data_IF_682947019881
#
_entry.id   IF_682947019881
#
_cell.length_a   1.000
_cell.length_b   1.000
_cell.length_c   1.000
_cell.angle_alpha   90.00
_cell.angle_beta   90.00
_cell.angle_gamma   90.00
#
_symmetry.space_group_name_H-M   'P 1'
#
loop_
_entity.id
_entity.type
_entity.pdbx_description
1 polymer ?
#
# COMPACT_ATOMS: atom_id res chain seq x y z
N UNK A 1 -61.53 -24.38 11.89
CA UNK A 1 -61.01 -23.37 10.42
C UNK A 1 -59.94 -22.22 10.46
N UNK A 2 -60.14 -21.26 11.14
CA UNK A 2 -58.91 -20.38 11.54
C UNK A 2 -57.91 -21.13 12.06
N UNK A 3 -58.36 -22.27 12.68
CA UNK A 3 -56.56 -22.42 13.61
C UNK A 3 -55.65 -22.78 12.61
N UNK A 4 -56.55 -23.74 11.53
CA UNK A 4 -55.58 -24.66 10.39
C UNK A 4 -54.68 -23.44 9.46
N UNK A 5 -55.24 -22.28 9.44
CA UNK A 5 -54.89 -21.28 8.32
C UNK A 5 -53.71 -20.96 8.92
N UNK A 6 -53.92 -20.61 10.19
CA UNK A 6 -52.62 -20.24 11.29
C UNK A 6 -51.35 -20.83 11.30
N UNK A 7 -51.37 -22.06 11.12
CA UNK A 7 -50.61 -22.87 11.21
C UNK A 7 -50.02 -22.88 9.87
N UNK A 8 -50.79 -23.19 8.69
CA UNK A 8 -50.41 -22.82 7.21
C UNK A 8 -49.77 -22.07 7.12
N UNK A 9 -49.76 -20.71 7.67
CA UNK A 9 -48.98 -19.48 7.70
C UNK A 9 -48.04 -19.09 7.88
N UNK A 10 -47.46 -20.04 9.52
CA UNK A 10 -46.76 -19.97 10.15
C UNK A 10 -45.48 -21.39 9.61
N UNK A 11 -46.18 -22.25 8.67
CA UNK A 11 -45.07 -23.26 7.42
C UNK A 11 -44.67 -22.68 6.84
N UNK A 12 -45.12 -21.58 6.14
CA UNK A 12 -44.64 -20.77 4.96
C UNK A 12 -43.75 -19.70 5.25
N UNK A 13 -43.90 -19.00 6.21
CA UNK A 13 -43.06 -17.95 7.03
C UNK A 13 -41.74 -18.79 7.42
N UNK A 14 -41.62 -19.95 7.73
CA UNK A 14 -40.15 -20.86 7.90
C UNK A 14 -39.28 -21.20 7.23
N UNK A 15 -39.77 -21.32 5.81
CA UNK A 15 -39.17 -21.64 4.82
C UNK A 15 -38.42 -20.60 3.83
N UNK A 16 -39.26 -19.38 4.06
CA UNK A 16 -39.11 -18.11 3.69
C UNK A 16 -37.60 -17.30 4.46
N UNK A 17 -37.79 -17.72 5.80
CA UNK A 17 -36.89 -16.93 6.93
C UNK A 17 -35.76 -17.81 6.19
N UNK A 18 -35.71 -18.91 6.26
CA UNK A 18 -34.54 -19.94 5.87
C UNK A 18 -33.96 -19.82 5.00
N UNK A 19 -34.57 -19.50 3.65
CA UNK A 19 -34.33 -19.16 2.13
C UNK A 19 -33.73 -17.34 2.19
N UNK A 20 -34.12 -16.61 2.79
CA UNK A 20 -33.96 -15.35 3.38
C UNK A 20 -32.68 -15.23 4.27
N UNK A 21 -32.64 -16.15 5.24
CA UNK A 21 -30.92 -16.38 5.69
C UNK A 21 -30.00 -17.07 5.16
N UNK A 22 -30.21 -17.91 4.25
CA UNK A 22 -29.44 -18.46 3.19
C UNK A 22 -28.96 -17.53 2.60
N UNK A 23 -29.45 -16.62 1.86
CA UNK A 23 -28.99 -15.71 0.79
C UNK A 23 -28.21 -14.33 1.85
N UNK A 24 -28.55 -14.24 2.73
CA UNK A 24 -27.46 -12.97 3.95
C UNK A 24 -26.68 -13.90 3.81
N UNK A 25 -26.44 -14.88 4.08
CA UNK A 25 -24.95 -15.67 4.70
C UNK A 25 -24.03 -15.87 2.98
N UNK A 26 -24.56 -16.25 2.13
CA UNK A 26 -24.14 -16.47 0.68
C UNK A 26 -23.80 -14.96 0.37
N UNK A 27 -24.25 -13.35 0.53
CA UNK A 27 -23.46 -12.25 0.52
C UNK A 27 -22.64 -11.66 1.24
N UNK A 28 -22.24 -12.45 2.49
CA UNK A 28 -21.21 -12.43 3.60
C UNK A 28 -19.82 -13.06 3.02
N UNK A 29 -19.57 -13.67 1.89
CA UNK A 29 -18.34 -14.27 1.66
C UNK A 29 -17.59 -13.62 0.67
N UNK A 30 -18.26 -12.95 -0.03
CA UNK A 30 -16.91 -11.72 -0.60
C UNK A 30 -16.81 -10.87 -0.40
N UNK A 31 -16.58 -10.09 0.71
CA UNK A 31 -15.64 -9.81 1.42
C UNK A 31 -14.57 -9.61 1.44
N UNK A 32 -13.67 -9.82 0.06
CA UNK A 32 -12.28 -9.47 -0.23
C UNK A 32 -12.24 -8.35 0.29
N UNK A 33 -11.34 -8.63 1.29
CA UNK A 33 -10.77 -7.15 1.97
C UNK A 33 -9.98 -6.86 1.05
N UNK A 34 -10.13 -5.89 0.24
CA UNK A 34 -9.31 -4.97 -0.31
C UNK A 34 -8.28 -4.38 0.70
N UNK A 35 -6.80 -5.71 0.71
CA UNK A 35 -6.21 -4.71 1.06
C UNK A 35 -5.57 -3.68 0.78
N UNK A 36 -5.59 -1.90 1.97
CA UNK A 36 -5.29 -0.98 1.11
C UNK A 36 -3.97 -1.07 1.09
N UNK A 37 -3.24 -1.12 -0.42
CA UNK A 37 -1.72 -1.03 -0.75
C UNK A 37 -1.54 -0.37 0.30
N UNK A 38 -0.20 0.29 0.24
CA UNK A 38 0.28 0.79 1.00
C UNK A 38 0.82 2.15 0.00
N UNK A 39 0.35 3.11 -0.03
CA UNK A 39 0.83 4.50 -0.87
C UNK A 39 2.30 5.26 -0.78
N UNK A 40 3.13 4.75 -1.62
CA UNK A 40 4.46 5.11 -1.16
C UNK A 40 4.82 6.68 -2.26
N UNK A 41 5.16 7.39 -2.18
CA UNK A 41 6.40 8.55 -3.00
C UNK A 41 7.64 8.16 -2.45
N UNK A 42 8.80 7.78 -3.79
CA UNK A 42 9.85 7.21 -3.83
C UNK A 42 11.12 8.16 -4.34
N UNK A 43 11.47 9.68 -3.24
CA UNK A 43 12.20 10.05 -3.94
C UNK A 43 13.61 10.15 -4.12
N UNK A 44 13.95 8.83 -4.59
CA UNK A 44 15.06 8.01 -5.20
C UNK A 44 14.54 7.32 -6.10
N UNK A 45 15.99 7.18 -7.05
CA UNK A 45 15.84 6.31 -8.63
C UNK A 45 15.98 5.24 -8.12
N UNK A 46 17.47 4.80 -6.93
CA UNK A 46 17.75 3.50 -6.22
C UNK A 46 16.55 2.41 -5.67
N UNK A 47 15.74 3.34 -4.81
CA UNK A 47 14.41 3.09 -3.87
C UNK A 47 13.51 2.28 -4.92
N UNK A 48 13.24 3.43 -6.23
CA UNK A 48 11.77 2.78 -6.92
C UNK A 48 12.74 1.76 -7.64
N UNK A 49 13.71 1.48 -7.95
CA UNK A 49 13.79 0.21 -8.57
C UNK A 49 14.17 -0.79 -7.72
N UNK A 50 14.42 -0.96 -6.08
CA UNK A 50 14.44 -1.39 -5.68
C UNK A 50 13.07 -2.42 -5.38
N UNK A 51 11.65 -1.17 -5.21
CA UNK A 51 10.12 -1.18 -4.86
C UNK A 51 9.85 -2.18 -6.40
N UNK A 52 10.30 -1.72 -7.09
CA UNK A 52 9.69 -2.34 -8.77
C UNK A 52 10.66 -3.80 -8.60
N UNK A 53 12.09 -4.66 -8.22
CA UNK A 53 12.79 -5.66 -8.07
C UNK A 53 12.01 -6.26 -7.29
N UNK A 54 11.13 -6.17 -6.52
CA UNK A 54 10.10 -6.51 -5.55
C UNK A 54 8.79 -7.19 -5.90
N UNK A 55 8.87 -6.63 -7.50
CA UNK A 55 7.30 -6.70 -7.66
C UNK A 55 5.91 -5.96 -6.92
N UNK A 56 6.26 -4.85 -6.39
CA UNK A 56 5.38 -3.62 -5.47
C UNK A 56 5.45 -2.45 -6.35
N UNK A 57 5.27 -2.43 -7.47
CA UNK A 57 5.38 -1.17 -8.71
C UNK A 57 3.75 -0.70 -8.40
N UNK A 58 2.85 -1.41 -7.56
CA UNK A 58 1.45 -0.61 -7.59
C UNK A 58 0.72 0.33 -6.54
N UNK A 59 2.23 0.03 -5.87
CA UNK A 59 2.53 0.99 -4.34
C UNK A 59 2.90 2.33 -4.18
N UNK A 60 3.27 2.33 -5.88
CA UNK A 60 4.44 3.84 -6.36
C UNK A 60 3.29 4.63 -6.94
N UNK A 61 3.05 5.83 -5.61
CA UNK A 61 1.86 6.96 -6.54
C UNK A 61 2.96 8.00 -6.81
N UNK A 62 3.92 8.53 -6.55
CA UNK A 62 4.70 9.38 -7.09
C UNK A 62 6.66 8.20 -6.93
N UNK A 63 6.96 8.93 -7.55
CA UNK A 63 8.52 8.76 -8.18
C UNK A 63 9.51 10.31 -8.70
N UNK A 64 10.53 9.69 -8.10
CA UNK A 64 11.70 10.90 -8.41
C UNK A 64 11.71 10.68 -9.99
N UNK A 65 11.85 11.95 -10.43
CA UNK A 65 11.96 12.23 -12.12
C UNK A 65 12.55 11.47 -13.02
N UNK A 66 14.09 11.22 -12.39
CA UNK A 66 14.95 10.88 -13.03
C UNK A 66 14.60 8.94 -12.58
N UNK A 67 13.67 8.35 -12.18
CA UNK A 67 13.50 7.01 -11.96
C UNK A 67 13.14 6.56 -13.28
N UNK A 68 13.49 5.62 -13.62
CA UNK A 68 13.12 4.78 -15.08
C UNK A 68 11.78 3.95 -14.57
N UNK A 69 10.99 4.15 -15.21
CA UNK A 69 9.43 3.55 -15.19
C UNK A 69 8.82 2.66 -16.40
N UNK A 70 8.26 2.08 -16.36
CA UNK A 70 7.31 1.95 -17.69
C UNK A 70 5.69 1.93 -17.57
N UNK A 71 5.49 2.33 -16.38
CA UNK A 71 4.13 2.68 -16.09
C UNK A 71 3.87 3.75 -15.75
N UNK A 72 2.39 4.47 -15.95
CA UNK A 72 2.01 5.63 -15.70
C UNK A 72 1.99 5.73 -14.10
N UNK A 73 3.11 6.84 -13.98
CA UNK A 73 2.77 7.61 -12.24
C UNK A 73 3.72 8.80 -12.32
N UNK A 74 3.35 9.68 -10.77
CA UNK A 74 3.68 11.22 -11.21
C UNK A 74 5.34 11.59 -11.07
N UNK A 75 5.43 11.95 -11.61
CA UNK A 75 7.10 12.37 -11.23
C UNK A 75 7.21 13.65 -10.61
N UNK A 76 8.42 13.54 -9.80
CA UNK A 76 8.34 14.57 -8.85
C UNK A 76 10.58 14.94 -8.76
N UNK A 77 10.69 16.17 -8.91
CA UNK A 77 11.96 16.44 -8.80
C UNK A 77 12.63 16.33 -7.62
N UNK A 78 13.51 15.45 -6.73
CA UNK A 78 13.44 15.47 -5.56
C UNK A 78 14.68 16.45 -4.97
N UNK A 79 14.89 17.48 -6.04
CA UNK A 79 15.74 18.01 -5.53
C UNK A 79 15.91 19.62 -5.31
N UNK A 80 13.96 19.47 -5.43
CA UNK A 80 13.23 20.84 -5.47
C UNK A 80 12.05 20.85 -4.87
N UNK A 81 11.54 19.56 -4.74
CA UNK A 81 10.17 19.13 -4.14
C UNK A 81 10.32 19.67 -2.41
N UNK A 82 9.08 20.33 -2.31
CA UNK A 82 8.54 20.09 -0.66
C UNK A 82 7.43 19.77 -0.10
N UNK A 83 7.56 19.77 1.45
CA UNK A 83 6.77 18.95 2.05
C UNK A 83 5.11 19.39 1.66
N UNK A 84 4.91 20.55 1.55
CA UNK A 84 3.88 21.34 0.96
C UNK A 84 3.10 20.37 -0.07
N UNK A 85 4.25 20.93 -0.70
CA UNK A 85 3.63 19.49 -2.53
C UNK A 85 3.41 18.12 -2.21
N UNK A 86 3.98 17.63 -1.68
CA UNK A 86 3.79 16.01 -0.76
C UNK A 86 2.71 15.91 -0.46
N UNK A 87 1.94 16.71 0.50
CA UNK A 87 1.46 16.70 1.01
C UNK A 87 -0.42 16.58 0.61
N UNK A 88 -0.51 17.02 -0.78
CA UNK A 88 -2.14 16.43 -1.18
C UNK A 88 -1.98 15.47 -1.69
N UNK A 89 -0.98 14.43 -1.80
CA UNK A 89 -0.70 13.57 -2.43
C UNK A 89 -1.29 12.36 -1.52
N UNK A 90 -1.26 12.31 -0.66
CA UNK A 90 -2.00 11.84 0.60
C UNK A 90 -1.06 10.15 0.56
N UNK A 91 -0.16 10.22 0.89
CA UNK A 91 0.96 9.43 0.63
C UNK A 91 1.38 8.33 1.86
N UNK A 92 1.09 6.87 2.49
CA UNK A 92 1.46 6.25 3.30
C UNK A 92 3.02 6.64 3.96
N UNK A 93 4.00 6.58 2.99
CA UNK A 93 5.38 6.34 3.06
C UNK A 93 5.94 7.31 2.21
N UNK A 94 6.59 8.75 2.47
CA UNK A 94 8.07 8.79 1.52
C UNK A 94 9.65 8.37 1.78
N UNK A 95 9.97 8.25 1.10
CA UNK A 95 10.84 7.38 0.81
C UNK A 95 12.29 8.17 0.40
N UNK A 96 12.98 9.02 1.01
CA UNK A 96 13.90 9.90 0.82
C UNK A 96 15.39 9.55 0.81
N UNK A 97 16.23 9.34 -0.04
CA UNK A 97 17.80 9.35 0.09
C UNK A 97 18.63 10.63 0.06
N UNK A 98 17.85 11.78 0.22
CA UNK A 98 19.04 13.23 0.76
C UNK A 98 18.00 14.13 1.30
N UNK A 99 18.60 14.68 2.38
CA UNK A 99 18.09 16.20 2.92
C UNK A 99 18.11 17.56 2.17
N UNK A 100 17.41 17.33 1.19
CA UNK A 100 17.50 18.41 -0.04
C UNK A 100 16.84 19.49 0.62
N UNK A 101 17.36 20.88 0.75
CA UNK A 101 16.22 21.72 1.13
C UNK A 101 15.42 22.12 2.59
N UNK A 102 15.84 20.66 3.14
CA UNK A 102 14.73 20.50 4.77
C UNK A 102 14.03 19.72 4.61
N UNK A 103 13.96 19.07 3.68
CA UNK A 103 12.87 17.97 2.60
C UNK A 103 12.28 17.69 4.57
N UNK A 104 13.20 17.00 4.87
CA UNK A 104 12.94 15.80 6.56
C UNK A 104 12.52 16.43 7.43
N UNK A 105 12.68 17.88 7.84
CA UNK A 105 11.98 19.16 8.89
C UNK A 105 10.91 19.14 7.81
N UNK A 106 10.36 19.48 6.68
CA UNK A 106 9.14 19.54 6.18
C UNK A 106 8.30 18.50 6.63
N UNK A 107 8.83 17.56 6.26
CA UNK A 107 7.97 16.57 6.37
C UNK A 107 7.32 16.10 7.85
N UNK A 108 7.97 16.18 8.51
CA UNK A 108 8.02 16.13 10.27
C UNK A 108 6.90 17.08 10.50
N UNK A 109 6.71 18.56 9.87
CA UNK A 109 6.01 19.57 10.19
C UNK A 109 4.97 19.72 9.65
N UNK A 110 4.73 18.93 8.69
CA UNK A 110 2.80 18.14 8.09
C UNK A 110 2.80 17.03 8.77
N UNK A 111 3.54 16.18 9.53
CA UNK A 111 3.04 15.05 10.09
C UNK A 111 2.87 14.10 8.67
N UNK A 112 3.63 14.03 7.73
CA UNK A 112 4.28 12.89 6.77
C UNK A 112 4.66 11.78 7.19
N UNK A 113 4.58 10.46 7.38
CA UNK A 113 5.42 9.91 7.42
C UNK A 113 6.28 9.21 6.27
N UNK A 114 7.92 9.84 6.77
CA UNK A 114 8.77 9.38 5.98
C UNK A 114 9.73 8.35 6.85
N UNK A 115 11.29 7.72 5.67
CA UNK A 115 12.16 7.05 6.11
C UNK A 115 13.47 7.36 5.50
N UNK A 116 14.67 8.15 5.65
CA UNK A 116 15.59 8.22 5.47
C UNK A 116 16.49 7.13 5.20
N UNK A 117 16.57 6.97 4.18
CA UNK A 117 17.57 5.70 3.51
C UNK A 117 18.71 6.80 2.50
N UNK A 118 19.88 7.05 3.22
CA UNK A 118 21.02 7.18 2.31
C UNK A 118 21.36 6.36 1.77
N UNK A 119 22.21 6.72 0.06
CA UNK A 119 22.81 5.74 -0.69
C UNK A 119 23.78 4.88 -0.09
N UNK A 120 23.34 3.73 -0.21
CA UNK A 120 24.60 2.27 -0.09
C UNK A 120 25.80 2.58 -0.01
N UNK A 121 26.43 2.12 0.78
CA UNK A 121 28.20 2.32 0.60
C UNK A 121 28.72 1.48 0.59
N UNK A 122 28.09 0.15 0.96
CA UNK A 122 28.37 -1.30 0.42
C UNK A 122 27.47 -2.32 0.76
N UNK A 123 27.42 -3.89 0.35
CA UNK A 123 26.35 -4.87 0.20
C UNK A 123 25.47 -4.80 1.20
N UNK A 124 26.22 -4.58 2.56
CA UNK A 124 25.32 -4.57 3.51
C UNK A 124 24.04 -3.72 3.62
N UNK A 125 24.89 -2.24 3.36
CA UNK A 125 24.16 -1.49 2.99
C UNK A 125 22.30 -1.84 2.04
N UNK A 126 22.96 -2.12 0.93
CA UNK A 126 22.22 -2.23 0.02
C UNK A 126 21.19 -3.62 0.50
N UNK A 127 21.48 -4.65 0.90
CA UNK A 127 20.84 -5.70 1.73
C UNK A 127 19.70 -5.17 2.66
N UNK A 128 20.10 -4.30 3.69
CA UNK A 128 19.42 -3.59 4.45
C UNK A 128 18.38 -2.74 4.20
N UNK A 129 18.32 -1.98 3.14
CA UNK A 129 17.66 -1.31 2.57
C UNK A 129 16.63 -2.07 1.31
N UNK A 130 16.56 -3.15 1.11
CA UNK A 130 15.98 -4.24 -0.01
C UNK A 130 15.24 -4.72 1.01
N UNK A 131 15.68 -5.11 2.53
CA UNK A 131 14.19 -6.07 3.55
C UNK A 131 14.23 -4.97 4.02
N UNK A 132 14.30 -3.77 4.38
CA UNK A 132 13.65 -2.41 5.29
C UNK A 132 12.28 -2.13 4.29
N UNK A 133 13.12 -1.94 2.69
CA UNK A 133 11.22 -1.66 1.81
C UNK A 133 10.59 -2.79 1.78
N UNK A 134 11.01 -4.39 1.95
CA UNK A 134 10.64 -5.40 1.47
C UNK A 134 8.98 -5.72 2.80
N UNK A 135 9.66 -5.20 3.71
CA UNK A 135 8.69 -5.08 5.00
C UNK A 135 7.76 -3.83 4.63
N UNK A 136 8.46 -2.72 4.20
CA UNK A 136 7.42 -1.76 4.08
C UNK A 136 6.51 -2.00 3.12
N UNK A 137 6.51 -2.62 2.10
CA UNK A 137 5.41 -2.89 0.39
C UNK A 137 4.81 -4.35 0.92
N UNK A 138 4.95 -5.36 1.93
CA UNK A 138 4.68 -6.43 2.01
C UNK A 138 5.38 -7.70 1.34
N UNK A 139 6.62 -7.69 0.75
CA UNK A 139 7.03 -8.27 0.28
C UNK A 139 8.55 -8.83 0.77
N UNK A 140 8.62 -9.11 2.35
CA UNK A 140 9.41 -9.46 2.64
C UNK A 140 9.85 -10.53 2.73
N UNK A 141 9.41 -11.43 1.94
CA UNK A 141 9.64 -13.13 1.73
C UNK A 141 10.69 -13.22 0.57
N UNK A 142 10.20 -12.30 -0.40
CA UNK A 142 10.65 -12.08 -1.77
C UNK A 142 11.86 -11.16 -1.58
N UNK A 143 12.39 -10.13 -0.47
CA UNK A 143 13.30 -9.34 -0.40
C UNK A 143 14.64 -10.43 0.55
N UNK A 144 13.70 -11.00 1.09
CA UNK A 144 14.48 -12.25 1.74
C UNK A 144 15.30 -13.31 0.41
N UNK A 145 14.37 -13.68 -0.57
CA UNK A 145 15.44 -14.68 -1.07
C UNK A 145 16.48 -13.64 -2.14
N UNK A 146 15.86 -12.61 -2.45
CA UNK A 146 16.74 -11.41 -3.36
C UNK A 146 18.22 -11.43 -2.59
N UNK A 147 18.41 -11.20 -1.26
CA UNK A 147 19.19 -11.46 -0.20
C UNK A 147 20.09 -12.47 -0.33
N UNK A 148 19.47 -13.57 -0.79
CA UNK A 148 20.21 -14.98 -0.43
C UNK A 148 21.29 -15.11 -1.90
N UNK A 149 20.83 -14.89 -3.07
CA UNK A 149 20.89 -15.70 -4.49
C UNK A 149 22.12 -14.60 -5.04
#
# INVERSE_FOLDING_TARGET
LKFLYFLKVRKENMKTKLIILALFVSMCSNQAQEKNEVKIISLSTTHTEIIQSLGAENTLIAVDAFSEVDFPVQRIDAYTVTAEELAPLDADMVIVAFDFNGIIEGLEAQEINHILLPPARNLEDVYSQIQIIGELVDKKTVAETQIRD
#
